data_IF_203509446935
#
_entry.id   IF_203509446935
#
_cell.length_a   1.000
_cell.length_b   1.000
_cell.length_c   1.000
_cell.angle_alpha   90.00
_cell.angle_beta   90.00
_cell.angle_gamma   90.00
#
_symmetry.space_group_name_H-M   'P 1'
#
loop_
_entity.id
_entity.type
_entity.pdbx_description
1 polymer ?
#
# COMPACT_ATOMS: atom_id res chain seq x y z
N UNK A 1 5.79 16.53 -15.85
CA UNK A 1 5.25 14.65 -16.58
C UNK A 1 4.40 15.24 -17.64
N UNK A 2 4.44 14.55 -18.93
CA UNK A 2 4.27 14.42 -19.99
C UNK A 2 2.54 14.78 -19.53
N UNK A 3 1.99 15.20 -20.69
CA UNK A 3 0.56 15.11 -20.62
C UNK A 3 0.02 14.24 -22.07
N UNK A 4 -1.18 14.02 -21.46
CA UNK A 4 -1.58 12.55 -22.34
C UNK A 4 -3.08 13.65 -22.59
N UNK A 5 -3.91 14.04 -23.86
CA UNK A 5 -5.01 14.36 -24.04
C UNK A 5 -6.21 13.26 -24.84
N UNK A 6 -6.59 12.46 -24.40
CA UNK A 6 -7.51 11.65 -25.05
C UNK A 6 -9.05 11.87 -25.38
N UNK A 7 -9.81 11.79 -26.37
CA UNK A 7 -11.60 11.89 -26.52
C UNK A 7 -11.67 10.24 -26.05
N UNK A 8 -12.73 9.84 -25.29
CA UNK A 8 -13.04 8.44 -24.86
C UNK A 8 -14.52 8.74 -25.39
N UNK A 9 -15.20 7.06 -25.86
CA UNK A 9 -16.55 7.37 -26.18
C UNK A 9 -17.35 7.47 -24.57
N UNK A 10 -18.51 7.86 -24.85
CA UNK A 10 -19.29 8.04 -23.69
C UNK A 10 -19.22 6.72 -22.55
N UNK A 11 -19.32 5.71 -23.43
CA UNK A 11 -19.79 4.27 -22.58
C UNK A 11 -18.49 4.07 -22.09
N UNK A 12 -17.26 4.56 -22.46
CA UNK A 12 -16.18 3.96 -21.65
C UNK A 12 -15.72 4.78 -20.15
N UNK A 13 -16.67 6.37 -20.45
CA UNK A 13 -16.41 7.73 -19.50
C UNK A 13 -17.21 7.34 -18.20
N UNK A 14 -18.20 6.29 -18.77
CA UNK A 14 -19.30 5.88 -17.27
C UNK A 14 -18.94 4.56 -16.85
N UNK A 15 -18.32 3.89 -17.64
CA UNK A 15 -17.93 2.55 -17.09
C UNK A 15 -16.45 3.46 -15.87
N UNK A 16 -15.75 4.25 -16.56
CA UNK A 16 -14.02 4.63 -15.38
C UNK A 16 -14.83 4.93 -14.04
N UNK A 17 -16.09 6.75 -14.75
CA UNK A 17 -16.52 6.77 -13.01
C UNK A 17 -16.99 5.89 -12.28
N UNK A 18 -17.55 5.03 -13.14
CA UNK A 18 -18.32 3.91 -12.08
C UNK A 18 -17.09 3.44 -11.06
N UNK A 19 -15.99 2.96 -11.67
CA UNK A 19 -14.91 2.38 -11.07
C UNK A 19 -14.16 3.22 -10.23
N UNK A 20 -13.55 4.41 -10.53
CA UNK A 20 -13.28 5.73 -9.28
C UNK A 20 -14.30 5.83 -8.19
N UNK A 21 -15.73 5.37 -8.31
CA UNK A 21 -16.04 5.05 -7.25
C UNK A 21 -16.13 4.41 -6.21
N UNK A 22 -16.18 3.18 -7.15
CA UNK A 22 -16.00 1.59 -6.28
C UNK A 22 -14.60 1.27 -5.67
N UNK A 23 -13.68 1.67 -6.41
CA UNK A 23 -12.34 1.99 -6.14
C UNK A 23 -11.49 2.57 -5.08
N UNK A 24 -12.60 4.18 -4.96
CA UNK A 24 -11.76 4.95 -4.19
C UNK A 24 -10.62 5.63 -4.12
N UNK A 25 -10.91 5.67 -5.73
CA UNK A 25 -9.42 6.11 -6.52
C UNK A 25 -9.30 7.61 -7.50
N UNK A 26 -8.19 8.12 -7.94
CA UNK A 26 -8.64 9.18 -9.01
C UNK A 26 -8.55 8.46 -10.22
N UNK A 27 -8.82 9.84 -11.07
CA UNK A 27 -9.05 9.24 -12.23
C UNK A 27 -7.12 8.70 -12.78
N UNK A 28 -6.35 9.74 -12.28
CA UNK A 28 -4.92 9.97 -12.61
C UNK A 28 -4.63 8.35 -12.29
N UNK A 29 -4.57 7.79 -11.23
CA UNK A 29 -4.24 6.36 -10.64
C UNK A 29 -4.59 5.23 -11.31
N UNK A 30 -6.03 5.62 -11.78
CA UNK A 30 -6.47 4.20 -12.97
C UNK A 30 -6.05 4.62 -14.17
N UNK A 31 -6.19 5.30 -14.76
CA UNK A 31 -5.48 5.29 -15.91
C UNK A 31 -4.22 4.68 -15.59
N UNK A 32 -3.52 5.23 -15.43
CA UNK A 32 -1.71 5.21 -14.69
C UNK A 32 -2.06 3.38 -14.09
N UNK A 33 -2.93 2.77 -13.75
CA UNK A 33 -2.68 1.43 -13.45
C UNK A 33 -3.60 0.67 -14.43
N UNK A 34 -3.71 1.29 -15.24
CA UNK A 34 -4.70 0.38 -16.81
C UNK A 34 -3.69 0.67 -17.77
N UNK A 35 -2.94 1.52 -17.97
CA UNK A 35 -1.43 1.77 -18.90
C UNK A 35 -0.27 1.10 -18.59
N UNK A 36 -0.03 1.23 -16.99
CA UNK A 36 0.86 -0.36 -16.96
C UNK A 36 1.13 -1.04 -17.08
N UNK A 37 -0.74 -1.67 -16.60
CA UNK A 37 -1.22 -3.44 -17.13
C UNK A 37 -0.77 -3.24 -18.24
N UNK A 38 -1.61 -2.63 -19.15
CA UNK A 38 -1.85 -3.03 -20.88
C UNK A 38 -0.12 -3.07 -21.58
N UNK A 39 0.60 -1.72 -20.95
CA UNK A 39 2.28 -1.55 -21.76
C UNK A 39 2.95 -2.55 -20.93
N UNK A 40 2.94 -3.43 -19.95
CA UNK A 40 3.53 -4.26 -19.09
C UNK A 40 4.62 -3.33 -18.66
N UNK A 41 4.51 -2.39 -18.11
CA UNK A 41 5.06 -1.58 -17.60
C UNK A 41 4.71 -1.22 -16.01
N UNK A 42 5.45 -1.68 -14.77
CA UNK A 42 4.97 -1.95 -13.35
C UNK A 42 5.19 -0.31 -12.85
N UNK A 43 3.93 0.11 -12.16
CA UNK A 43 4.14 1.36 -11.51
C UNK A 43 4.52 0.75 -10.33
N UNK A 44 5.70 2.09 -9.62
CA UNK A 44 6.20 1.36 -8.68
C UNK A 44 5.05 2.16 -7.53
N UNK A 45 4.59 1.81 -6.32
CA UNK A 45 3.53 2.65 -5.68
C UNK A 45 4.53 2.35 -4.25
N UNK A 46 3.91 3.70 -3.10
CA UNK A 46 4.44 3.60 -2.24
C UNK A 46 3.09 3.49 -1.14
N UNK A 47 2.96 2.56 -0.30
CA UNK A 47 1.54 2.10 0.70
C UNK A 47 2.28 2.35 2.14
N UNK A 48 2.08 3.20 3.10
CA UNK A 48 1.78 3.52 3.80
C UNK A 48 0.41 3.68 5.13
N UNK A 49 0.63 2.79 6.09
CA UNK A 49 -0.24 2.82 6.62
C UNK A 49 0.04 3.97 7.95
N UNK A 50 -0.75 5.12 7.93
CA UNK A 50 -0.56 6.17 9.06
C UNK A 50 0.29 7.22 8.53
N UNK A 51 0.60 8.05 9.94
CA UNK A 51 1.76 8.65 9.33
C UNK A 51 2.88 9.02 10.71
N UNK A 52 4.15 9.38 10.15
CA UNK A 52 4.78 9.69 11.14
C UNK A 52 4.78 10.68 12.22
N UNK A 53 3.72 11.39 11.98
CA UNK A 53 3.38 12.69 12.92
C UNK A 53 2.61 12.10 14.05
N UNK A 54 1.63 11.31 13.56
CA UNK A 54 0.46 10.26 14.24
C UNK A 54 1.27 9.20 15.08
N UNK A 55 2.33 8.66 14.54
CA UNK A 55 3.57 7.81 15.39
C UNK A 55 4.30 8.80 17.08
N UNK A 56 4.45 9.80 16.18
CA UNK A 56 5.30 10.82 16.97
C UNK A 56 4.48 11.10 18.56
N UNK A 57 2.64 11.43 18.18
CA UNK A 57 2.04 11.67 18.81
C UNK A 57 1.70 10.81 19.69
N UNK A 58 1.86 9.51 19.97
CA UNK A 58 1.30 8.41 20.99
C UNK A 58 0.41 7.72 20.04
N UNK A 59 0.11 7.63 18.74
CA UNK A 59 -0.69 6.98 17.70
C UNK A 59 -0.11 5.16 17.50
N UNK A 60 -0.25 4.53 18.58
CA UNK A 60 0.35 3.42 18.62
C UNK A 60 -0.67 1.95 18.29
N UNK A 61 -1.63 1.88 18.30
CA UNK A 61 -3.13 1.26 18.30
C UNK A 61 -2.73 0.31 16.70
N UNK A 62 -2.79 -0.97 16.70
CA UNK A 62 -2.76 -1.83 15.12
C UNK A 62 -3.73 -1.48 14.27
N UNK A 63 -3.76 -0.94 13.16
CA UNK A 63 -4.59 -0.17 12.37
C UNK A 63 -4.92 -1.30 10.63
N UNK A 64 -3.70 -2.10 10.73
CA UNK A 64 -3.77 -3.58 9.78
C UNK A 64 -3.12 -4.54 9.98
N UNK A 65 -3.49 -6.23 9.74
CA UNK A 65 -2.85 -7.01 10.20
C UNK A 65 -1.59 -6.94 9.15
N UNK A 66 -1.25 -8.27 9.02
CA UNK A 66 0.64 -8.44 8.58
C UNK A 66 -0.04 -9.01 6.68
N UNK A 67 -1.02 -9.81 6.92
CA UNK A 67 -2.02 -10.44 6.12
C UNK A 67 -2.73 -9.65 4.47
N UNK A 68 -3.09 -7.78 5.49
CA UNK A 68 -3.62 -7.35 4.87
C UNK A 68 -2.10 -6.11 4.18
N UNK A 69 -1.33 -6.10 4.92
CA UNK A 69 -0.02 -5.33 4.40
C UNK A 69 0.38 -5.96 3.51
N UNK A 70 0.54 -7.30 3.24
CA UNK A 70 1.52 -8.33 1.93
C UNK A 70 0.63 -7.92 0.95
N UNK A 71 -0.85 -7.72 1.20
CA UNK A 71 -1.60 -7.29 -0.23
C UNK A 71 -0.84 -5.92 -1.28
N UNK A 72 -0.24 -5.10 -0.37
CA UNK A 72 0.17 -3.55 -0.89
C UNK A 72 1.74 -4.10 -1.42
N UNK A 73 2.50 -5.09 -0.90
CA UNK A 73 3.86 -5.18 -1.12
C UNK A 73 4.46 -6.07 -0.78
N UNK A 74 5.90 -6.67 -1.33
CA UNK A 74 6.52 -7.44 -0.46
C UNK A 74 7.94 -7.04 -0.18
N UNK A 75 7.92 -5.72 -0.01
CA UNK A 75 9.27 -4.63 0.48
C UNK A 75 8.98 -3.53 1.21
N UNK A 76 9.70 -3.42 2.54
CA UNK A 76 8.89 -2.47 3.36
C UNK A 76 9.53 -2.31 4.54
N UNK A 77 9.18 -1.54 5.15
CA UNK A 77 9.45 -1.45 7.00
C UNK A 77 8.92 -0.53 8.19
N UNK A 78 8.43 -0.89 9.27
CA UNK A 78 7.54 -0.16 9.67
C UNK A 78 7.81 -0.98 11.83
N UNK A 79 6.59 -0.46 12.17
CA UNK A 79 6.82 -1.02 13.66
C UNK A 79 5.29 -1.76 13.89
N UNK A 80 5.44 -2.50 14.82
CA UNK A 80 4.07 -2.86 15.35
C UNK A 80 3.55 -2.44 16.53
N UNK A 81 1.73 -2.79 16.46
CA UNK A 81 1.34 -2.25 17.38
C UNK A 81 1.86 -1.84 18.94
N UNK A 82 1.79 -0.87 19.57
CA UNK A 82 2.20 -0.47 21.01
C UNK A 82 3.65 -0.24 21.19
N UNK A 83 4.00 -0.05 19.93
CA UNK A 83 5.67 -0.22 19.83
C UNK A 83 6.38 -1.31 19.52
N UNK A 84 5.78 -2.67 19.55
CA UNK A 84 6.69 -4.12 19.92
C UNK A 84 7.43 -4.29 18.55
N UNK A 85 8.90 -3.39 18.51
CA UNK A 85 9.89 -3.71 18.12
C UNK A 85 9.36 -3.01 16.43
N UNK A 86 10.37 -3.54 15.26
CA UNK A 86 10.82 -2.98 13.90
C UNK A 86 10.27 -4.36 13.64
N UNK A 87 9.23 -3.65 12.75
CA UNK A 87 8.93 -4.62 11.57
C UNK A 87 9.85 -4.22 9.89
N UNK A 88 10.17 -5.82 9.37
CA UNK A 88 10.85 -5.73 8.41
C UNK A 88 10.03 -6.40 7.11
N UNK A 89 10.10 -6.04 6.09
CA UNK A 89 8.93 -6.53 5.04
C UNK A 89 10.52 -6.75 4.53
N UNK A 90 10.72 -8.53 3.97
CA UNK A 90 11.46 -9.02 2.84
C UNK A 90 11.21 -9.87 2.31
N UNK A 91 11.16 -10.22 0.81
CA UNK A 91 10.86 -11.10 -0.39
C UNK A 91 9.35 -11.77 0.23
N UNK A 92 8.41 -10.98 0.99
CA UNK A 92 6.67 -11.45 1.14
C UNK A 92 6.87 -11.62 2.16
N UNK A 93 8.19 -12.30 2.90
CA UNK A 93 8.27 -12.56 4.59
C UNK A 93 7.86 -11.11 5.76
N UNK A 94 7.53 -11.29 6.43
CA UNK A 94 7.83 -10.36 7.65
C UNK A 94 8.34 -10.78 8.84
N UNK A 95 9.09 -9.75 8.95
CA UNK A 95 9.65 -10.24 10.74
C UNK A 95 9.63 -9.20 11.41
N UNK A 96 9.50 -9.86 12.94
CA UNK A 96 9.57 -8.65 13.85
C UNK A 96 11.28 -8.33 14.72
N UNK A 97 11.19 -7.38 14.77
CA UNK A 97 13.18 -7.24 15.16
C UNK A 97 12.40 -7.08 16.87
N UNK A 98 13.09 -7.56 17.65
CA UNK A 98 12.50 -6.75 19.02
C UNK A 98 13.64 -6.11 19.87
N UNK A 99 13.17 -5.67 20.84
CA UNK A 99 14.43 -4.71 21.62
C UNK A 99 15.48 -5.62 22.13
N UNK A 100 15.43 -6.97 22.80
CA UNK A 100 16.17 -8.11 22.67
C UNK A 100 16.97 -8.28 22.00
N UNK A 101 16.86 -7.79 20.37
CA UNK A 101 17.41 -8.46 19.41
C UNK A 101 17.01 -9.63 18.48
N UNK A 102 15.95 -10.40 19.11
CA UNK A 102 15.59 -11.67 18.91
C UNK A 102 14.63 -11.18 17.68
N UNK A 103 14.63 -11.89 16.78
CA UNK A 103 13.99 -11.65 15.06
C UNK A 103 13.31 -13.19 15.31
N UNK A 104 11.79 -13.27 14.79
CA UNK A 104 10.55 -14.07 14.83
C UNK A 104 10.33 -13.75 12.95
N UNK A 105 9.65 -14.37 12.47
CA UNK A 105 8.37 -14.26 11.12
C UNK A 105 7.27 -13.96 12.06
N UNK A 106 6.76 -12.71 11.46
CA UNK A 106 5.36 -12.46 12.29
C UNK A 106 4.35 -13.25 11.68
N UNK A 107 2.83 -13.59 12.47
CA UNK A 107 1.88 -14.19 12.35
C UNK A 107 1.32 -13.13 11.54
N UNK A 108 0.35 -13.89 10.64
CA UNK A 108 -0.88 -13.46 9.40
C UNK A 108 -1.55 -12.36 10.17
N UNK A 109 -2.04 -12.46 11.47
CA UNK A 109 -2.61 -11.60 12.41
C UNK A 109 -2.15 -10.50 13.03
N UNK A 110 -0.76 -10.59 13.18
CA UNK A 110 -0.05 -9.44 13.89
C UNK A 110 -0.37 -7.86 13.53
#
# INVERSE_FOLDING_TARGET
MPKIAVDIPTSLNSVLNAEIVRSKTDTSSLVTAALAQYLKTPVHTLFQVSTSGALVAGVYSGAVSVQSLLQHGDFGLGTFADLDGEMVVLDGHVYQVQGTGRVSEAPPTA
#
